data_IF_890422939544
#
_entry.id   IF_890422939544
#
_cell.length_a   1.000
_cell.length_b   1.000
_cell.length_c   1.000
_cell.angle_alpha   90.00
_cell.angle_beta   90.00
_cell.angle_gamma   90.00
#
_symmetry.space_group_name_H-M   'P 1'
#
loop_
_entity.id
_entity.type
_entity.pdbx_description
1 polymer ?
#
# COMPACT_ATOMS: atom_id res chain seq x y z
N UNK A 1 -23.65 24.14 14.70
CA UNK A 1 -22.09 24.53 14.18
C UNK A 1 -21.52 23.36 13.14
N UNK A 2 -21.55 24.48 11.86
CA UNK A 2 -21.00 23.97 10.56
C UNK A 2 -20.22 22.89 10.50
N UNK A 3 -20.39 21.59 10.12
CA UNK A 3 -19.79 20.44 9.51
C UNK A 3 -18.53 21.58 8.68
N UNK A 4 -17.14 21.43 8.67
CA UNK A 4 -15.89 22.06 7.93
C UNK A 4 -15.56 21.18 6.74
N UNK A 5 -16.82 21.61 5.28
CA UNK A 5 -16.69 20.91 4.39
C UNK A 5 -14.78 20.81 3.82
N UNK A 6 -14.12 20.02 3.63
CA UNK A 6 -13.14 19.83 3.19
C UNK A 6 -13.20 19.49 1.60
N UNK A 7 -12.97 20.73 1.25
CA UNK A 7 -13.50 21.19 -0.52
C UNK A 7 -12.24 20.30 -1.22
N UNK A 8 -12.29 19.06 -1.95
CA UNK A 8 -11.54 18.51 -2.90
C UNK A 8 -12.14 17.45 -3.41
N UNK A 9 -13.31 16.69 -2.27
CA UNK A 9 -14.37 16.24 -3.44
C UNK A 9 -14.77 14.88 -3.42
N UNK A 10 -13.82 14.13 -3.07
CA UNK A 10 -14.15 12.55 -3.18
C UNK A 10 -13.32 11.98 -2.11
N UNK A 11 -14.29 11.49 -1.38
CA UNK A 11 -13.51 10.75 0.10
C UNK A 11 -13.47 9.46 -0.77
N UNK A 12 -13.04 8.94 -1.28
CA UNK A 12 -12.97 7.55 -2.40
C UNK A 12 -12.16 6.18 -1.67
N UNK A 13 -12.45 6.30 -0.46
CA UNK A 13 -12.02 5.00 -0.01
C UNK A 13 -11.42 4.01 -0.90
N UNK A 14 -11.77 3.87 -1.69
CA UNK A 14 -11.14 2.38 -3.22
C UNK A 14 -10.26 3.16 -3.59
N UNK A 15 -10.22 4.31 -3.81
CA UNK A 15 -8.37 5.01 -4.50
C UNK A 15 -7.92 4.87 -3.26
N UNK A 16 -8.01 5.70 -1.77
CA UNK A 16 -7.48 5.57 -1.30
C UNK A 16 -6.71 4.11 -0.70
N UNK A 17 -7.39 3.34 -0.55
CA UNK A 17 -6.77 1.85 -0.45
C UNK A 17 -5.75 1.10 -1.62
N UNK A 18 -6.64 1.90 -3.13
CA UNK A 18 -5.83 1.38 -4.43
C UNK A 18 -4.49 1.89 -4.39
N UNK A 19 -4.12 3.45 -3.99
CA UNK A 19 -2.96 3.74 -3.48
C UNK A 19 -2.37 3.48 -2.53
N UNK A 20 -2.53 3.06 -1.27
CA UNK A 20 -1.96 2.55 -0.46
C UNK A 20 -1.39 0.87 -0.91
N UNK A 21 -1.89 0.07 -1.32
CA UNK A 21 -1.60 -0.66 -2.20
C UNK A 21 -0.39 -1.14 -3.19
N UNK A 22 -1.39 0.15 -4.05
CA UNK A 22 0.28 0.61 -5.60
C UNK A 22 1.79 1.26 -4.78
N UNK A 23 1.52 1.81 -3.43
CA UNK A 23 2.92 2.24 -2.95
C UNK A 23 3.74 1.30 -2.27
N UNK A 24 2.67 0.34 -1.91
CA UNK A 24 3.29 -0.89 -1.11
C UNK A 24 4.43 -1.77 -1.81
N UNK A 25 3.38 -2.07 -3.07
CA UNK A 25 4.02 -2.95 -4.34
C UNK A 25 5.12 -2.25 -4.63
N UNK A 26 5.18 -0.97 -5.00
CA UNK A 26 6.21 -0.27 -5.53
C UNK A 26 7.53 0.25 -4.52
N UNK A 27 7.37 0.18 -3.32
CA UNK A 27 7.91 0.17 -2.78
C UNK A 27 9.04 -1.44 -2.16
N UNK A 28 8.15 -2.60 -1.89
CA UNK A 28 8.36 -3.77 -2.43
C UNK A 28 9.65 -4.11 -3.71
N UNK A 29 9.51 -3.59 -4.77
CA UNK A 29 10.23 -3.58 -5.97
C UNK A 29 11.82 -2.57 -6.11
N UNK A 30 11.37 -1.81 -5.61
CA UNK A 30 12.24 -0.56 -5.21
C UNK A 30 13.48 -1.21 -4.01
N UNK A 31 12.77 -1.38 -3.02
CA UNK A 31 13.57 -2.17 -2.16
C UNK A 31 14.40 -3.21 -2.46
N UNK A 32 14.01 -3.78 -3.35
CA UNK A 32 14.73 -5.23 -4.03
C UNK A 32 16.12 -4.75 -4.65
N UNK A 33 15.92 -3.74 -5.24
CA UNK A 33 17.23 -3.00 -6.20
C UNK A 33 18.53 -2.17 -5.24
N UNK A 34 17.90 -2.09 -4.18
CA UNK A 34 18.85 -1.00 -2.87
C UNK A 34 18.99 -2.22 -1.88
N UNK A 35 18.52 -3.80 -1.95
CA UNK A 35 19.23 -4.66 -1.35
C UNK A 35 20.51 -4.93 -1.70
N UNK A 36 20.31 -4.94 -3.51
CA UNK A 36 21.25 -5.26 -4.31
C UNK A 36 22.30 -4.49 -4.21
N UNK A 37 22.24 -2.93 -4.35
CA UNK A 37 23.26 -2.26 -4.28
C UNK A 37 24.08 -2.31 -2.82
N UNK A 38 23.02 -2.42 -1.75
CA UNK A 38 24.12 -2.81 -0.20
C UNK A 38 25.05 -3.93 -0.52
N UNK A 39 24.37 -5.27 -0.90
CA UNK A 39 25.24 -6.17 -1.11
C UNK A 39 26.81 -5.98 -2.19
N UNK A 40 26.06 -5.56 -3.33
CA UNK A 40 27.30 -5.32 -3.96
C UNK A 40 28.76 -4.41 -2.73
N UNK A 41 27.99 -3.23 -2.19
CA UNK A 41 28.77 -2.89 -1.22
C UNK A 41 29.23 -3.48 -0.23
N UNK A 42 28.86 -4.41 -0.18
CA UNK A 42 29.47 -4.89 0.98
C UNK A 42 28.62 -4.27 2.37
N UNK A 43 27.38 -3.79 2.71
CA UNK A 43 26.49 -3.03 3.31
C UNK A 43 25.78 -4.31 3.94
N UNK A 44 25.93 -5.22 4.63
CA UNK A 44 25.22 -6.47 5.03
C UNK A 44 24.18 -6.14 5.89
N UNK A 45 24.54 -5.17 6.84
CA UNK A 45 23.56 -5.04 7.89
C UNK A 45 22.17 -3.56 7.25
N UNK A 46 22.66 -3.24 6.46
CA UNK A 46 22.07 -2.49 5.22
C UNK A 46 21.08 -3.54 4.33
N UNK A 47 21.37 -4.38 4.07
CA UNK A 47 20.81 -5.23 2.94
C UNK A 47 20.02 -6.12 4.02
N UNK A 48 19.95 -6.13 5.04
CA UNK A 48 19.06 -7.11 5.82
C UNK A 48 17.79 -5.74 6.05
N UNK A 49 18.05 -4.47 6.34
CA UNK A 49 17.02 -4.23 6.70
C UNK A 49 16.21 -3.52 5.58
N UNK A 50 16.71 -3.08 4.68
CA UNK A 50 16.24 -3.46 3.27
C UNK A 50 14.89 -4.30 3.01
N UNK A 51 15.68 -5.87 2.93
CA UNK A 51 14.60 -7.08 3.32
C UNK A 51 14.02 -7.19 4.14
N UNK A 52 13.91 -6.69 5.31
CA UNK A 52 13.09 -6.76 6.51
C UNK A 52 11.81 -5.27 5.87
N UNK A 53 12.24 -4.51 5.19
CA UNK A 53 11.50 -3.46 4.78
C UNK A 53 10.36 -3.83 3.71
N UNK A 54 11.39 -4.50 2.98
CA UNK A 54 10.51 -5.19 1.44
C UNK A 54 9.15 -6.36 1.91
N UNK A 55 9.70 -7.33 2.65
CA UNK A 55 8.74 -7.98 3.52
C UNK A 55 7.46 -7.40 4.18
N UNK A 56 8.11 -6.06 4.47
CA UNK A 56 6.59 -5.10 5.51
C UNK A 56 5.53 -4.60 4.35
N UNK A 57 5.95 -3.92 3.15
CA UNK A 57 5.60 -3.80 2.22
C UNK A 57 4.76 -4.65 1.41
N UNK A 58 5.49 -6.00 1.44
CA UNK A 58 4.65 -7.57 0.93
C UNK A 58 3.27 -7.40 1.81
N UNK A 59 3.36 -7.35 2.97
CA UNK A 59 2.61 -7.74 4.15
C UNK A 59 1.39 -7.08 3.51
N UNK A 60 1.76 -4.82 3.60
CA UNK A 60 1.13 -4.15 3.75
C UNK A 60 -0.18 -4.32 2.21
N UNK A 61 0.29 -4.81 1.23
CA UNK A 61 -0.18 -4.97 -0.03
C UNK A 61 -1.12 -5.97 0.08
N UNK A 62 -0.59 -7.24 0.59
CA UNK A 62 -1.90 -8.37 1.14
C UNK A 62 -2.78 -8.16 2.09
N UNK A 63 -2.73 -7.55 2.88
CA UNK A 63 -3.40 -6.77 3.79
C UNK A 63 -4.48 -5.41 3.04
N UNK A 64 -3.93 -4.33 2.54
CA UNK A 64 -4.80 -3.75 1.63
C UNK A 64 -5.69 -4.42 0.30
N UNK A 65 -5.27 -5.61 -0.19
CA UNK A 65 -6.10 -6.43 -0.98
C UNK A 65 -7.02 -7.26 -0.33
N UNK A 66 -6.95 -7.73 0.74
CA UNK A 66 -8.09 -8.15 1.43
C UNK A 66 -9.09 -6.94 1.97
N UNK A 67 -8.42 -5.89 2.50
CA UNK A 67 -9.28 -5.03 2.31
C UNK A 67 -10.23 -4.06 1.84
N UNK A 68 -9.58 -4.12 0.24
CA UNK A 68 -10.20 -4.03 -0.62
C UNK A 68 -11.15 -4.66 -1.50
N UNK A 69 -11.08 -6.16 -1.25
CA UNK A 69 -11.71 -6.64 -1.52
C UNK A 69 -13.10 -6.80 -0.87
N UNK A 70 -13.12 -6.62 0.46
CA UNK A 70 -14.45 -6.29 1.18
C UNK A 70 -15.20 -5.14 1.50
N UNK A 71 -14.39 -4.35 0.36
CA UNK A 71 -15.16 -2.76 0.34
C UNK A 71 -15.57 -2.73 -0.64
N UNK A 72 -14.98 -3.77 -1.76
CA UNK A 72 -15.92 -3.91 -3.15
C UNK A 72 -16.90 -4.70 -2.99
N UNK A 73 -17.01 -6.17 -2.16
CA UNK A 73 -18.24 -6.56 -1.92
C UNK A 73 -19.24 -5.93 -1.11
N UNK A 74 -19.33 -5.29 -0.44
CA UNK A 74 -19.93 -4.70 0.19
C UNK A 74 -20.64 -3.37 -0.71
N UNK A 75 -19.98 -3.03 -0.93
CA UNK A 75 -20.56 -1.76 -2.37
C UNK A 75 -21.39 -2.43 -3.03
N UNK A 76 -21.38 -3.84 -4.37
CA UNK A 76 -21.77 -4.47 -4.69
C UNK A 76 -23.33 -5.29 -4.43
N UNK A 77 -23.29 -4.80 -2.68
CA UNK A 77 -24.52 -5.89 -2.10
C UNK A 77 -25.37 -4.31 -1.77
N UNK A 78 -24.99 -2.98 -2.36
CA UNK A 78 -25.79 -1.79 -1.86
C UNK A 78 -26.09 -1.17 -2.91
N UNK A 79 -26.11 -1.17 -4.20
CA UNK A 79 -26.53 -1.26 -5.09
C UNK A 79 -27.79 -1.63 -5.33
N UNK A 80 -29.20 -0.69 -5.56
CA UNK A 80 -30.40 -1.40 -6.18
C UNK A 80 -30.17 -1.18 -7.90
N UNK A 81 -30.79 -2.28 -8.60
CA UNK A 81 -30.57 -2.19 -9.99
C UNK A 81 -31.74 -0.72 -10.49
#
# INVERSE_FOLDING_TARGET
MKEGKATTGTRDITYDLVSILYHALQGAETYDRYCHDAIDSSDYDVAKFFREVQEEERRRADRAKEILAKVLASRARTSPG
#
